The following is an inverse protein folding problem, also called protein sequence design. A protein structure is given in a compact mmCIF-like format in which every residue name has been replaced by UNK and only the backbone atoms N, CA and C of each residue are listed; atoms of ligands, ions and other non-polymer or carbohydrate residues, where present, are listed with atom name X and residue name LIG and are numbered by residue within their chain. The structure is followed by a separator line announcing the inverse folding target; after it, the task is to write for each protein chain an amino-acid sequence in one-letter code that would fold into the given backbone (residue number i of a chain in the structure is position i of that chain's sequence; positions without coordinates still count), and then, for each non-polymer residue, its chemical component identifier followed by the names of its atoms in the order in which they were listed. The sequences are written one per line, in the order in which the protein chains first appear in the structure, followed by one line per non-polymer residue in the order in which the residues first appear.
data_IF_190253218851
#
_entry.id   IF_190253218851
#
_cell.length_a   1.000
_cell.length_b   1.000
_cell.length_c   1.000
_cell.angle_alpha   90.00
_cell.angle_beta   90.00
_cell.angle_gamma   90.00
#
_symmetry.space_group_name_H-M   'P 1'
#
loop_
_entity.id
_entity.type
_entity.pdbx_description
1 polymer ?
#
# COMPACT_ATOMS: atom_id res chain seq x y z
N UNK A 1 12.09 -15.21 -4.00
CA UNK A 1 10.35 -14.16 -4.86
C UNK A 1 9.71 -13.89 -4.42
N UNK A 2 8.84 -14.21 -3.37
CA UNK A 2 7.70 -13.72 -2.99
C UNK A 2 7.81 -12.94 -1.89
N UNK A 3 8.64 -13.20 -0.91
CA UNK A 3 9.29 -12.99 0.45
C UNK A 3 9.42 -11.05 0.63
N UNK A 4 9.81 -10.63 -0.37
CA UNK A 4 9.94 -9.14 -0.88
C UNK A 4 8.76 -8.16 -0.94
N UNK A 5 7.53 -8.85 -1.48
CA UNK A 5 6.26 -8.72 -1.93
C UNK A 5 5.53 -8.46 -1.04
N UNK A 6 5.62 -9.96 -0.39
CA UNK A 6 5.22 -10.12 1.23
C UNK A 6 5.49 -9.03 2.20
N UNK A 7 6.82 -8.98 2.15
CA UNK A 7 7.16 -7.84 3.27
C UNK A 7 6.57 -6.30 3.25
N UNK A 8 6.33 -6.25 1.33
CA UNK A 8 5.62 -5.11 0.98
C UNK A 8 4.32 -4.79 1.73
N UNK A 9 3.61 -5.83 1.20
CA UNK A 9 2.48 -6.11 1.98
C UNK A 9 1.82 -5.82 3.06
N UNK A 10 2.75 -6.45 4.04
CA UNK A 10 2.83 -6.31 5.51
C UNK A 10 3.55 -4.76 5.86
N UNK A 11 4.21 -4.36 5.25
CA UNK A 11 4.35 -3.09 5.71
C UNK A 11 2.84 -1.92 5.02
N UNK A 12 2.46 -2.01 3.88
CA UNK A 12 1.08 -1.61 4.11
C UNK A 12 -0.20 -1.69 4.95
N UNK A 13 -0.10 -2.82 5.49
CA UNK A 13 -1.13 -3.50 6.19
C UNK A 13 -0.80 -2.95 7.70
N UNK A 14 0.95 -3.20 8.14
CA UNK A 14 0.95 -2.03 9.18
C UNK A 14 0.76 -0.90 9.46
N UNK A 15 0.64 -0.43 8.39
CA UNK A 15 0.17 1.14 8.45
C UNK A 15 -1.26 1.28 8.14
N UNK A 16 -2.44 -0.11 7.96
CA UNK A 16 -3.75 0.16 7.44
C UNK A 16 -4.86 0.68 8.96
N UNK A 17 -5.00 1.66 9.02
CA UNK A 17 -5.44 2.45 10.29
C UNK A 17 -7.04 1.20 10.69
N UNK A 18 -7.60 1.49 11.82
CA UNK A 18 -8.19 0.58 12.43
C UNK A 18 -9.80 0.92 11.57
N UNK A 19 -10.04 2.33 11.55
CA UNK A 19 -11.28 1.92 10.74
C UNK A 19 -11.22 1.32 9.16
N UNK A 20 -10.04 1.42 8.93
CA UNK A 20 -10.27 0.16 7.24
C UNK A 20 -10.61 -1.21 7.79
N UNK A 21 -10.22 -1.67 8.99
CA UNK A 21 -10.63 -3.00 9.33
C UNK A 21 -11.74 -2.64 9.67
N UNK A 22 -11.94 -1.89 10.23
CA UNK A 22 -13.84 -1.83 10.97
C UNK A 22 -14.01 -1.55 9.59
N UNK A 23 -14.87 -0.73 8.69
CA UNK A 23 -14.88 -0.92 7.57
C UNK A 23 -15.02 -1.67 6.15
N UNK A 24 -14.48 -2.75 6.67
CA UNK A 24 -14.19 -4.18 5.76
C UNK A 24 -15.02 -4.92 6.71
N UNK A 25 -14.99 -4.85 7.80
CA UNK A 25 -16.03 -5.92 8.65
C UNK A 25 -16.95 -5.48 8.98
N UNK A 26 -17.69 -4.21 8.02
CA UNK A 26 -18.85 -3.44 8.18
C UNK A 26 -19.84 -4.54 7.08
N UNK A 27 -20.82 -4.49 7.03
CA UNK A 27 -22.40 -5.10 6.51
C UNK A 27 -22.45 -4.42 5.39
N UNK A 28 -21.94 -2.67 5.47
CA UNK A 28 -22.39 -2.27 4.83
C UNK A 28 -21.82 -1.67 3.13
N UNK A 29 -22.06 -2.51 2.07
CA UNK A 29 -21.43 -1.87 0.74
C UNK A 29 -20.60 -1.00 0.65
N UNK A 30 -21.12 0.31 0.49
CA UNK A 30 -20.57 1.25 0.46
C UNK A 30 -19.66 1.81 1.55
N UNK A 31 -19.30 1.20 2.78
CA UNK A 31 -18.41 1.33 3.69
C UNK A 31 -17.17 0.48 3.14
N UNK A 32 -17.40 -1.02 3.00
CA UNK A 32 -16.64 -1.74 2.45
C UNK A 32 -15.44 -1.79 1.27
N UNK A 33 -16.17 -1.09 0.38
CA UNK A 33 -16.10 -0.28 -0.92
C UNK A 33 -15.07 0.31 -0.85
N UNK A 34 -15.31 1.48 -0.18
CA UNK A 34 -14.24 2.64 0.67
C UNK A 34 -13.10 2.12 1.01
N UNK A 35 -12.56 0.88 1.86
CA UNK A 35 -11.86 0.13 2.59
C UNK A 35 -11.33 -0.16 1.80
N UNK A 36 -11.74 -1.29 0.31
CA UNK A 36 -11.17 -1.63 -0.56
C UNK A 36 -10.36 -0.48 -1.68
N UNK A 37 -11.00 0.24 -1.87
CA UNK A 37 -10.60 1.47 -2.54
C UNK A 37 -9.46 2.13 -2.10
N UNK A 38 -9.55 2.27 -0.47
CA UNK A 38 -8.34 3.02 0.30
C UNK A 38 -7.23 1.51 0.45
N UNK A 39 -7.67 0.80 0.42
CA UNK A 39 -6.74 -0.48 0.67
C UNK A 39 -5.73 -0.84 -0.61
N UNK A 40 -6.47 -0.57 -1.72
CA UNK A 40 -5.44 -0.20 -3.24
C UNK A 40 -4.77 0.59 -3.32
N UNK A 41 -5.46 1.82 -2.97
CA UNK A 41 -4.49 3.27 -3.30
C UNK A 41 -3.19 3.70 -1.91
N UNK A 42 -3.18 2.33 -0.79
CA UNK A 42 -1.99 2.48 0.19
C UNK A 42 -0.88 1.16 -0.87
N UNK A 43 -1.90 -0.18 -1.54
CA UNK A 43 -0.88 -0.63 -1.90
C UNK A 43 -0.20 -0.19 -3.07
N UNK A 44 -1.09 0.34 -4.09
CA UNK A 44 -0.33 1.54 -4.89
C UNK A 44 0.79 2.43 -4.56
N UNK A 45 0.52 2.91 -3.63
CA UNK A 45 1.54 4.29 -3.38
C UNK A 45 2.61 3.72 -2.72
N UNK A 46 2.53 2.41 -1.73
CA UNK A 46 3.59 1.44 -1.24
C UNK A 46 4.71 0.67 -2.69
N UNK A 47 3.82 0.52 -3.33
CA UNK A 47 4.74 0.10 -4.63
C UNK A 47 5.20 0.67 -5.68
N UNK A 48 4.60 2.30 -5.52
CA UNK A 48 5.17 3.16 -6.24
C UNK A 48 6.41 4.18 -5.53
N UNK A 49 6.45 4.25 -3.83
CA UNK A 49 7.26 4.82 -3.51
C UNK A 49 8.80 3.65 -3.94
N UNK A 50 8.70 2.16 -3.90
CA UNK A 50 9.45 1.92 -4.57
C UNK A 50 10.05 1.79 -5.96
N UNK A 51 9.45 2.20 -7.10
CA UNK A 51 9.60 2.41 -8.14
C UNK A 51 10.40 3.80 -8.35
N UNK A 52 9.87 4.31 -6.89
CA UNK A 52 10.15 5.52 -7.19
C UNK A 52 12.01 6.36 -7.10
N UNK A 53 12.18 4.89 -5.38
CA UNK A 53 13.33 4.85 -4.82
C UNK A 53 14.91 4.17 -6.20
N UNK A 54 13.83 3.41 -6.84
CA UNK A 54 14.84 2.42 -7.53
C UNK A 54 15.33 3.70 -8.82
N UNK A 55 14.61 4.89 -9.13
CA UNK A 55 14.99 5.71 -10.08
C UNK A 55 15.73 6.91 -9.44
N UNK A 56 15.47 7.13 -8.09
CA UNK A 56 16.31 8.04 -7.66
C UNK A 56 17.91 7.68 -7.05
N UNK A 57 18.14 6.64 -7.06
CA UNK A 57 19.22 5.54 -7.07
C UNK A 57 19.91 6.10 -8.44
N UNK A 58 19.28 6.21 -9.72
CA UNK A 58 19.72 6.33 -11.28
C UNK A 58 19.98 7.89 -11.67
N UNK A 59 19.26 8.72 -10.86
CA UNK A 59 19.39 10.12 -11.17
C UNK A 59 20.30 11.13 -9.74
N UNK A 60 20.96 10.08 -8.89
CA UNK A 60 21.86 10.49 -8.19
C UNK A 60 23.33 10.07 -8.61
N UNK A 61 23.72 9.61 -9.86
CA UNK A 61 24.93 9.14 -10.41
C UNK A 61 25.69 9.45 -11.16
N UNK A 62 24.56 11.29 -11.85
CA UNK A 62 24.96 12.04 -12.77
C UNK A 62 24.79 13.86 -12.18
N UNK A 63 26.08 13.49 -10.59
CA UNK A 63 25.87 15.06 -10.23
C UNK A 63 27.43 15.11 -10.17
#
# INVERSE_FOLDING_TARGET
MSDELSQRILAALVRAPDWLRRDLSSKDDANRQRAQEALSSMIASALSEHADGLIQCGMSAFG
#
